data_IF_858979301438
#
_entry.id   IF_858979301438
#
_cell.length_a   1.000
_cell.length_b   1.000
_cell.length_c   1.000
_cell.angle_alpha   90.00
_cell.angle_beta   90.00
_cell.angle_gamma   90.00
#
_symmetry.space_group_name_H-M   'P 1'
#
loop_
_entity.id
_entity.type
_entity.pdbx_description
1 polymer ?
#
# COMPACT_ATOMS: atom_id res chain seq x y z
N UNK A 1 0.81 -12.46 -13.72
CA UNK A 1 0.55 -14.13 -12.98
C UNK A 1 -1.02 -14.30 -13.12
N UNK A 2 -0.88 -15.29 -13.64
CA UNK A 2 -2.40 -15.77 -14.34
C UNK A 2 -3.18 -16.71 -12.94
N UNK A 3 -3.14 -15.75 -11.44
CA UNK A 3 -3.08 -16.03 -10.27
C UNK A 3 -4.29 -15.07 -9.76
N UNK A 4 -5.31 -15.15 -8.82
CA UNK A 4 -5.93 -14.49 -8.68
C UNK A 4 -5.13 -13.63 -7.27
N UNK A 5 -5.59 -12.75 -6.89
CA UNK A 5 -5.00 -11.31 -6.34
C UNK A 5 -5.35 -11.25 -4.95
N UNK A 6 -5.02 -10.62 -4.06
CA UNK A 6 -5.76 -10.15 -2.36
C UNK A 6 -5.10 -8.72 -1.91
N UNK A 7 -5.80 -8.18 -1.72
CA UNK A 7 -5.29 -7.01 -0.62
C UNK A 7 -5.53 -7.23 0.46
N UNK A 8 -4.26 -7.18 1.20
CA UNK A 8 -4.17 -7.65 2.55
C UNK A 8 -3.96 -6.18 3.43
N UNK A 9 -4.97 -5.34 4.66
CA UNK A 9 -4.42 -4.20 5.03
C UNK A 9 -4.14 -4.87 6.20
N UNK A 10 -3.13 -4.39 7.44
CA UNK A 10 -2.77 -4.28 8.58
C UNK A 10 -2.62 -2.93 8.75
N UNK A 11 -3.24 -2.80 10.16
CA UNK A 11 -3.76 -1.66 10.57
C UNK A 11 -3.25 -1.49 12.10
N UNK A 12 -2.42 -0.79 12.66
CA UNK A 12 -2.35 -0.57 14.29
C UNK A 12 -3.45 0.09 14.87
N UNK A 13 -3.82 -0.12 16.31
CA UNK A 13 -4.66 0.94 17.17
C UNK A 13 -4.05 2.00 17.34
N UNK A 14 -5.41 2.97 17.27
CA UNK A 14 -4.96 4.28 17.41
C UNK A 14 -4.19 4.39 18.69
N UNK A 15 -4.03 4.33 19.59
CA UNK A 15 -3.00 4.16 21.24
C UNK A 15 -1.47 4.14 20.40
N UNK A 16 -0.86 3.58 19.77
CA UNK A 16 0.21 3.69 18.56
C UNK A 16 0.62 5.00 18.02
N UNK A 17 -0.50 5.66 17.99
CA UNK A 17 -0.59 6.99 16.83
C UNK A 17 0.91 8.10 17.81
N UNK A 18 0.82 7.99 19.02
CA UNK A 18 1.80 8.94 19.69
C UNK A 18 3.39 8.28 19.49
N UNK A 19 3.56 6.96 19.62
CA UNK A 19 4.55 6.47 19.63
C UNK A 19 5.26 6.60 17.57
N UNK A 20 3.93 6.75 16.73
CA UNK A 20 4.23 6.34 15.48
C UNK A 20 4.83 7.91 15.15
N UNK A 21 4.25 8.80 15.41
CA UNK A 21 4.96 10.00 15.45
C UNK A 21 6.16 10.82 15.97
N UNK A 22 6.31 9.75 17.43
CA UNK A 22 7.86 10.26 18.02
C UNK A 22 8.49 9.31 17.43
N UNK A 23 8.73 8.70 17.16
CA UNK A 23 9.62 7.88 16.32
C UNK A 23 9.12 6.97 14.38
N UNK A 24 8.96 7.98 13.69
CA UNK A 24 8.50 7.26 12.54
C UNK A 24 8.88 6.28 11.68
N UNK A 25 10.14 6.60 11.86
CA UNK A 25 11.38 5.28 10.78
C UNK A 25 11.30 3.90 11.96
N UNK A 26 11.67 4.41 12.81
CA UNK A 26 12.04 2.83 13.57
C UNK A 26 10.03 2.24 13.68
N UNK A 27 8.80 2.90 13.53
CA UNK A 27 7.61 2.52 14.10
C UNK A 27 7.38 1.89 12.26
N UNK A 28 7.56 2.57 11.45
CA UNK A 28 6.94 2.21 10.09
C UNK A 28 7.87 0.99 9.70
N UNK A 29 8.96 0.98 10.13
CA UNK A 29 9.92 -0.31 9.88
C UNK A 29 9.63 -1.80 10.07
N UNK A 30 9.10 -1.32 11.82
CA UNK A 30 8.91 -2.62 12.61
C UNK A 30 7.21 -2.89 12.12
N UNK A 31 6.60 -1.96 11.41
CA UNK A 31 4.85 -2.19 10.80
C UNK A 31 5.26 -2.79 9.47
N UNK A 32 5.96 -2.68 9.00
CA UNK A 32 6.62 -3.75 7.55
C UNK A 32 6.92 -5.15 7.90
N UNK A 33 7.70 -4.78 8.67
CA UNK A 33 8.95 -6.18 9.57
C UNK A 33 7.86 -7.07 9.59
N UNK A 34 7.25 -6.77 10.58
CA UNK A 34 6.17 -7.60 11.78
C UNK A 34 4.81 -7.94 11.07
N UNK A 35 4.26 -7.14 10.26
CA UNK A 35 3.02 -7.50 9.57
C UNK A 35 3.84 -8.38 8.02
N UNK A 36 4.79 -8.26 7.52
CA UNK A 36 5.19 -9.29 6.68
C UNK A 36 5.63 -10.31 7.09
N UNK A 37 6.06 -10.34 8.33
CA UNK A 37 6.49 -11.94 8.89
C UNK A 37 5.21 -12.63 9.63
N UNK A 38 4.02 -12.25 9.73
CA UNK A 38 2.87 -12.37 10.30
C UNK A 38 2.82 -12.85 9.06
N UNK A 39 2.49 -12.40 7.93
CA UNK A 39 1.86 -13.08 6.29
C UNK A 39 2.68 -14.35 6.31
N UNK A 40 4.02 -13.97 6.34
CA UNK A 40 4.77 -15.32 6.03
C UNK A 40 4.73 -16.55 6.40
N UNK A 41 4.62 -16.45 7.99
CA UNK A 41 4.44 -17.04 9.33
C UNK A 41 2.83 -17.94 8.95
N UNK A 42 1.91 -17.22 8.62
CA UNK A 42 0.71 -17.69 8.76
C UNK A 42 0.12 -18.85 7.28
N UNK A 43 1.14 -17.78 6.16
CA UNK A 43 1.53 -18.82 5.21
C UNK A 43 1.74 -20.28 4.68
N UNK A 44 3.46 -20.07 5.47
CA UNK A 44 3.97 -21.51 6.09
C UNK A 44 3.63 -22.47 6.38
N UNK A 45 2.21 -22.49 7.12
CA UNK A 45 1.67 -23.69 7.86
C UNK A 45 0.60 -24.66 6.79
N UNK A 46 1.05 -25.68 7.16
CA UNK A 46 0.52 -26.93 5.93
C UNK A 46 -0.93 -26.67 5.98
N UNK A 47 -1.62 -26.98 6.40
CA UNK A 47 -2.73 -26.91 6.91
C UNK A 47 -3.76 -25.70 6.30
N UNK A 48 -2.94 -24.59 6.16
CA UNK A 48 -3.34 -23.16 5.64
C UNK A 48 -3.46 -22.77 4.02
N UNK A 49 -1.71 -22.61 3.61
CA UNK A 49 -1.21 -22.49 2.50
C UNK A 49 -0.41 -23.54 2.15
N UNK A 50 0.79 -23.17 3.25
CA UNK A 50 2.12 -24.27 3.06
C UNK A 50 2.95 -24.06 1.91
N UNK A 51 3.16 -22.59 2.02
CA UNK A 51 4.37 -22.21 0.71
C UNK A 51 4.84 -20.43 1.34
N UNK A 52 5.63 -20.31 0.91
CA UNK A 52 6.48 -18.83 0.99
C UNK A 52 6.01 -18.11 -0.29
N UNK A 53 5.14 -16.65 0.55
CA UNK A 53 4.26 -15.75 -0.25
C UNK A 53 5.76 -14.75 -0.82
N UNK A 54 4.92 -13.91 -2.00
CA UNK A 54 6.08 -13.56 -2.64
C UNK A 54 4.79 -12.37 -2.45
N UNK A 55 4.87 -10.90 -1.60
CA UNK A 55 4.27 -9.95 -2.38
C UNK A 55 4.86 -8.03 -2.25
N UNK A 56 4.14 -7.16 -2.30
CA UNK A 56 4.44 -5.49 -2.13
C UNK A 56 3.35 -5.26 -1.37
N UNK A 57 4.03 -4.56 -0.17
CA UNK A 57 3.55 -3.81 0.67
C UNK A 57 3.62 -2.01 0.12
N UNK A 58 2.36 -1.46 0.46
CA UNK A 58 2.53 -0.13 0.60
C UNK A 58 1.88 0.26 1.75
N UNK A 59 3.03 1.82 1.95
CA UNK A 59 2.55 2.24 3.52
C UNK A 59 1.71 3.54 3.55
N UNK A 60 0.70 3.55 4.24
CA UNK A 60 -0.28 4.95 3.94
C UNK A 60 0.08 4.62 6.08
N UNK A 61 0.11 6.33 5.94
CA UNK A 61 -0.49 7.01 6.93
C UNK A 61 -1.55 8.15 7.39
N UNK A 62 -2.50 8.09 6.74
CA UNK A 62 -3.51 8.87 6.85
C UNK A 62 -4.70 7.62 6.24
N UNK A 63 -6.03 8.19 7.29
CA UNK A 63 -7.42 7.97 7.11
C UNK A 63 -7.93 9.24 6.60
N UNK A 64 -9.53 8.53 6.44
CA UNK A 64 -10.62 9.43 5.10
C UNK A 64 -10.41 11.03 5.83
N UNK A 65 -9.83 11.03 7.22
CA UNK A 65 -10.59 12.93 7.36
C UNK A 65 -8.94 13.24 7.52
N UNK A 66 -7.69 12.69 6.82
CA UNK A 66 -6.42 13.26 7.03
C UNK A 66 -6.08 12.81 8.42
N UNK A 67 -7.11 12.26 9.37
CA UNK A 67 -5.69 11.84 10.69
C UNK A 67 -4.88 10.53 10.38
N UNK A 68 -3.84 10.81 11.73
CA UNK A 68 -2.80 9.70 10.88
C UNK A 68 -3.22 8.60 11.80
N UNK A 69 -3.26 7.57 10.69
CA UNK A 69 -3.94 6.29 10.47
C UNK A 69 -2.82 5.45 9.76
N UNK A 70 -1.53 5.19 10.70
CA UNK A 70 -0.65 4.20 9.98
C UNK A 70 -0.79 2.82 9.79
N UNK A 71 -1.20 2.17 8.44
CA UNK A 71 -1.22 1.01 8.31
C UNK A 71 -0.39 0.60 6.92
N UNK A 72 -0.60 -0.68 6.36
CA UNK A 72 0.05 -1.08 5.32
C UNK A 72 -1.48 -1.99 4.59
N UNK A 73 -1.02 -1.72 2.93
CA UNK A 73 -1.36 -2.43 2.50
C UNK A 73 -0.59 -3.63 1.44
N UNK A 74 -0.46 -4.38 1.62
CA UNK A 74 -0.13 -5.62 0.46
C UNK A 74 -1.05 -6.08 -0.52
N UNK A 75 -0.23 -6.52 -1.36
CA UNK A 75 -1.00 -7.03 -2.67
C UNK A 75 -0.04 -8.51 -2.93
N UNK A 76 -0.60 -9.43 -2.63
CA UNK A 76 -0.37 -10.54 -2.41
C UNK A 76 -1.20 -11.39 -3.53
N UNK A 77 -0.57 -12.41 -4.20
CA UNK A 77 -1.03 -13.33 -5.04
C UNK A 77 -1.08 -14.57 -4.40
N UNK A 78 -2.57 -15.09 -4.74
CA UNK A 78 -3.26 -16.32 -4.27
C UNK A 78 -2.12 -17.27 -4.15
N UNK A 79 -1.81 -17.43 -3.63
CA UNK A 79 -0.59 -18.77 -3.90
C UNK A 79 0.97 -18.71 -3.09
N UNK A 80 1.31 -19.49 -2.84
CA UNK A 80 3.34 -19.52 -1.95
C UNK A 80 3.76 -20.52 -2.88
N UNK A 81 5.18 -20.32 -3.04
CA UNK A 81 6.35 -21.45 -3.41
C UNK A 81 5.78 -22.19 -2.07
N UNK A 82 5.63 -23.77 -2.29
CA UNK A 82 6.71 -24.57 -1.61
C UNK A 82 7.79 -24.38 -0.98
N UNK A 83 8.57 -25.04 0.44
CA UNK A 83 9.36 -24.93 0.63
C UNK A 83 10.85 -25.83 -0.23
N UNK A 84 10.33 -26.76 -0.74
CA UNK A 84 10.91 -27.47 -1.89
C UNK A 84 10.92 -27.36 -2.99
N UNK A 85 10.63 -25.72 -3.35
CA UNK A 85 10.72 -25.34 -4.49
C UNK A 85 10.25 -25.95 -5.60
N UNK A 86 9.04 -27.26 -5.75
CA UNK A 86 8.96 -27.80 -6.88
C UNK A 86 7.38 -27.75 -6.69
N UNK A 87 6.88 -27.02 -6.09
CA UNK A 87 5.55 -27.07 -6.05
C UNK A 87 4.63 -25.72 -5.92
N UNK A 88 3.59 -25.20 -6.32
CA UNK A 88 2.83 -23.96 -6.25
C UNK A 88 1.92 -24.62 -5.18
N UNK A 89 1.61 -23.66 -4.09
CA UNK A 89 0.99 -24.17 -3.18
C UNK A 89 -0.50 -22.87 -3.73
N UNK A 90 -1.50 -23.11 -4.48
CA UNK A 90 -2.58 -22.19 -4.38
C UNK A 90 -3.35 -21.66 -3.37
N UNK A 91 -4.16 -20.56 -3.59
CA UNK A 91 -5.26 -20.44 -2.46
C UNK A 91 -5.99 -21.32 -2.55
N UNK A 92 -6.68 -22.00 -1.54
CA UNK A 92 -7.94 -23.11 -1.37
C UNK A 92 -8.73 -22.15 -2.19
N UNK A 93 -10.08 -20.98 -1.97
CA UNK A 93 -10.44 -20.46 -2.45
C UNK A 93 -10.51 -18.98 -3.25
N UNK A 94 -11.15 -18.88 -4.32
CA UNK A 94 -11.04 -17.25 -5.02
C UNK A 94 -10.53 -16.58 -4.52
N UNK A 95 -11.37 -16.21 -3.60
CA UNK A 95 -11.83 -15.16 -2.67
C UNK A 95 -11.71 -15.45 -1.68
N UNK A 96 -10.66 -16.27 -0.69
CA UNK A 96 -9.78 -16.46 0.41
C UNK A 96 -8.22 -16.66 0.29
N UNK A 97 -7.56 -15.72 1.09
CA UNK A 97 -5.91 -16.55 0.98
C UNK A 97 -6.15 -17.03 2.37
N UNK A 98 -6.20 -16.50 3.64
CA UNK A 98 -5.88 -16.16 4.80
C UNK A 98 -6.90 -16.12 6.19
N UNK A 99 -6.52 -16.79 7.52
CA UNK A 99 -7.26 -16.31 8.31
C UNK A 99 -7.08 -14.80 9.07
N UNK A 100 -8.34 -14.45 8.82
CA UNK A 100 -7.69 -12.94 9.35
C UNK A 100 -7.75 -12.93 10.93
N UNK A 101 -8.72 -13.76 11.58
CA UNK A 101 -8.36 -13.24 13.15
C UNK A 101 -6.64 -14.03 13.46
N UNK A 102 -6.76 -15.32 12.61
CA UNK A 102 -4.92 -15.61 13.39
C UNK A 102 -3.88 -14.33 12.74
N UNK A 103 -3.69 -13.80 11.59
CA UNK A 103 -2.94 -12.68 10.92
C UNK A 103 -2.88 -11.95 12.15
N UNK A 104 -4.34 -11.28 12.35
CA UNK A 104 -4.42 -10.54 13.34
C UNK A 104 -3.89 -10.77 14.76
N UNK A 105 -3.49 -11.67 15.21
CA UNK A 105 -3.18 -12.16 16.68
C UNK A 105 -1.60 -12.01 16.75
N UNK A 106 -1.60 -12.75 15.45
CA UNK A 106 0.25 -12.96 14.74
C UNK A 106 0.93 -11.74 15.08
N UNK A 107 0.11 -10.80 14.55
CA UNK A 107 0.58 -9.82 13.70
C UNK A 107 0.38 -8.65 15.07
N UNK A 108 -0.15 -9.01 16.19
CA UNK A 108 -0.39 -8.09 17.21
C UNK A 108 0.97 -8.13 18.04
N UNK A 109 1.31 -9.88 18.48
CA UNK A 109 1.86 -10.92 19.35
C UNK A 109 3.28 -10.01 18.86
N UNK A 110 3.68 -10.02 17.21
CA UNK A 110 5.20 -9.73 16.62
C UNK A 110 5.19 -8.03 17.17
N UNK A 111 4.50 -7.31 16.74
CA UNK A 111 4.33 -6.02 17.17
C UNK A 111 5.14 -5.30 18.90
N UNK A 112 3.98 -5.67 19.47
CA UNK A 112 4.07 -6.01 20.94
C UNK A 112 5.57 -6.30 21.13
N UNK A 113 6.04 -7.38 20.70
CA UNK A 113 7.58 -7.72 21.47
C UNK A 113 8.34 -6.84 20.40
N UNK A 114 7.96 -6.51 19.19
CA UNK A 114 9.31 -5.23 18.42
C UNK A 114 9.37 -4.33 19.17
N UNK A 115 8.17 -3.89 19.51
CA UNK A 115 8.09 -2.04 20.19
C UNK A 115 8.85 -2.37 21.50
N UNK A 116 8.65 -3.36 22.33
CA UNK A 116 8.76 -3.65 23.72
C UNK A 116 10.34 -3.77 23.19
N UNK A 117 10.87 -4.51 22.73
CA UNK A 117 12.77 -4.75 22.32
C UNK A 117 13.55 -3.26 22.17
N UNK A 118 12.52 -2.54 20.92
CA UNK A 118 13.21 -1.59 20.43
C UNK A 118 13.05 -0.21 20.62
N UNK A 119 11.42 0.04 22.12
CA UNK A 119 11.20 1.17 22.52
C UNK A 119 10.72 0.93 23.75
N UNK A 120 11.22 0.67 24.71
CA UNK A 120 10.39 -0.02 26.07
C UNK A 120 9.59 0.92 26.70
N UNK A 121 9.91 2.28 26.73
CA UNK A 121 9.51 3.43 27.12
C UNK A 121 8.21 3.44 26.70
N UNK A 122 7.96 3.36 24.80
CA UNK A 122 6.91 4.28 24.28
C UNK A 122 5.46 2.36 24.38
N UNK A 123 5.96 1.00 24.63
CA UNK A 123 5.66 0.36 25.01
C UNK A 123 4.75 0.42 26.02
N UNK A 124 5.75 1.10 27.07
CA UNK A 124 5.00 1.04 28.59
C UNK A 124 4.20 2.13 28.43
N UNK A 125 4.02 3.23 27.73
CA UNK A 125 3.44 4.36 27.48
C UNK A 125 2.00 4.02 26.85
N UNK A 126 1.94 2.83 26.27
CA UNK A 126 0.67 2.02 25.61
C UNK A 126 -0.16 1.44 26.60
N UNK A 127 -1.80 1.91 26.51
CA UNK A 127 -2.76 1.13 27.84
C UNK A 127 -2.52 -0.56 27.20
N UNK A 128 -2.37 -0.97 28.22
CA UNK A 128 -2.33 -2.64 28.60
C UNK A 128 -3.37 -3.64 27.79
N UNK A 129 -4.84 -2.65 27.70
CA UNK A 129 -5.52 -3.40 27.10
C UNK A 129 -5.57 -3.28 25.85
N UNK A 130 -4.85 -2.56 25.12
CA UNK A 130 -4.35 -2.38 23.30
C UNK A 130 -4.04 -3.72 22.99
N UNK A 131 -2.57 -4.41 23.88
CA UNK A 131 -2.60 -5.34 23.67
C UNK A 131 -3.26 -6.80 23.74
N UNK A 132 -4.19 -6.80 24.31
CA UNK A 132 -5.44 -7.77 24.64
C UNK A 132 -6.07 -8.00 23.95
N UNK A 133 -6.86 -6.51 23.16
CA UNK A 133 -7.73 -6.75 22.27
C UNK A 133 -7.28 -7.11 20.98
N UNK A 134 -8.42 -7.52 20.14
CA UNK A 134 -8.47 -8.00 18.65
C UNK A 134 -7.51 -6.28 18.11
N UNK A 135 -6.70 -6.52 17.37
CA UNK A 135 -6.29 -5.44 15.82
C UNK A 135 -6.88 -6.38 14.53
N UNK A 136 -6.97 -5.28 13.63
CA UNK A 136 -7.65 -5.22 12.84
C UNK A 136 -6.88 -5.59 11.38
N UNK A 137 -7.04 -6.43 10.49
CA UNK A 137 -6.03 -6.91 9.85
C UNK A 137 -7.84 -7.33 8.81
N UNK A 138 -7.30 -7.00 7.61
CA UNK A 138 -8.59 -7.02 6.45
C UNK A 138 -7.84 -7.75 4.95
N UNK A 139 -8.27 -9.06 4.82
CA UNK A 139 -8.35 -9.60 3.56
C UNK A 139 -9.35 -9.04 2.59
N UNK A 140 -9.61 -8.96 1.10
CA UNK A 140 -10.27 -9.13 -0.10
C UNK A 140 -10.12 -9.25 -1.10
N UNK A 141 -10.45 -10.25 -1.98
CA UNK A 141 -10.23 -9.93 -3.59
C UNK A 141 -9.69 -8.98 -3.95
N UNK A 142 -8.77 -9.40 -4.72
CA UNK A 142 -8.31 -7.90 -5.92
C UNK A 142 -8.58 -7.66 -7.07
N UNK A 143 -9.17 -9.21 -7.63
CA UNK A 143 -8.64 -9.52 -9.22
C UNK A 143 -7.85 -10.64 -9.65
N UNK A 144 -7.51 -10.37 -11.01
CA UNK A 144 -6.22 -10.64 -11.21
C UNK A 144 -5.67 -10.11 -12.50
N UNK A 145 -4.23 -10.57 -12.60
CA UNK A 145 -3.12 -9.56 -13.05
C UNK A 145 -3.61 -8.23 -13.75
N UNK A 146 -4.21 -8.26 -14.42
CA UNK A 146 -4.35 -6.84 -15.56
C UNK A 146 -5.55 -5.52 -14.41
N UNK A 147 -5.80 -6.02 -13.59
CA UNK A 147 -6.51 -5.55 -12.79
C UNK A 147 -5.65 -5.40 -11.40
N UNK A 148 -4.74 -5.68 -10.74
CA UNK A 148 -3.87 -5.45 -9.51
C UNK A 148 -2.95 -4.26 -9.95
N UNK A 149 -2.24 -4.28 -11.31
CA UNK A 149 -1.35 -2.91 -11.88
C UNK A 149 -2.28 -1.95 -12.03
N UNK A 150 -3.30 -1.69 -12.71
CA UNK A 150 -4.28 -0.89 -11.96
C UNK A 150 -4.35 -0.07 -10.63
N UNK A 151 -4.43 -1.06 -9.62
CA UNK A 151 -4.59 -1.03 -8.25
C UNK A 151 -3.64 -0.74 -7.65
N UNK A 152 -2.82 -1.61 -7.77
CA UNK A 152 -1.27 -0.71 -7.31
C UNK A 152 -0.80 0.87 -7.99
N UNK A 153 -1.21 0.98 -9.18
CA UNK A 153 -0.64 2.13 -9.17
C UNK A 153 -1.86 3.49 -8.49
N UNK A 154 -2.94 2.97 -8.43
CA UNK A 154 -3.62 3.85 -7.32
C UNK A 154 -2.93 4.04 -6.12
N UNK A 155 -2.38 3.16 -5.39
CA UNK A 155 -2.13 2.78 -4.37
C UNK A 155 -0.91 3.58 -3.87
N UNK A 156 0.48 3.01 -5.11
CA UNK A 156 1.84 3.99 -5.25
C UNK A 156 1.51 5.24 -5.37
N UNK A 157 0.93 5.41 -6.23
CA UNK A 157 1.08 7.02 -6.34
C UNK A 157 -0.11 7.79 -5.52
N UNK A 158 -0.80 7.10 -4.38
CA UNK A 158 -1.93 7.97 -3.74
C UNK A 158 -0.54 8.78 -2.92
N UNK A 159 -1.19 10.17 -2.65
CA UNK A 159 -1.34 11.36 -1.97
C UNK A 159 -2.14 11.18 -0.78
N UNK A 160 -2.35 11.81 0.17
CA UNK A 160 -3.34 11.65 1.35
C UNK A 160 -4.89 12.36 1.18
N UNK A 161 -4.54 13.09 0.24
CA UNK A 161 -5.68 14.10 -0.45
C UNK A 161 -5.28 14.01 -1.75
N UNK A 162 -6.54 13.46 -2.68
CA UNK A 162 -6.23 14.49 -4.12
C UNK A 162 -6.93 15.77 -4.46
N UNK A 163 -6.64 16.56 -5.26
CA UNK A 163 -7.27 18.12 -5.51
C UNK A 163 -8.56 17.69 -5.73
N UNK A 164 -9.28 16.79 -6.28
CA UNK A 164 -10.92 16.41 -6.32
C UNK A 164 -11.51 16.50 -4.99
N UNK A 165 -10.77 16.05 -4.10
CA UNK A 165 -11.53 16.26 -2.83
C UNK A 165 -11.83 17.34 -2.02
N UNK A 166 -10.64 18.49 -2.44
CA UNK A 166 -11.16 19.60 -1.86
C UNK A 166 -11.95 20.66 -2.31
N UNK A 167 -12.98 21.12 -1.57
CA UNK A 167 -13.95 21.57 -2.50
C UNK A 167 -13.62 23.39 -2.34
N UNK A 168 -13.43 23.63 -1.58
CA UNK A 168 -12.88 25.03 -1.09
C UNK A 168 -11.55 25.70 -0.13
N UNK A 169 -11.05 26.29 -0.21
CA UNK A 169 -9.87 26.65 0.32
C UNK A 169 -10.02 28.24 0.47
N UNK A 170 -10.79 28.73 1.49
CA UNK A 170 -11.27 30.22 1.15
C UNK A 170 -10.90 30.63 2.62
N UNK A 171 -10.41 32.19 2.76
CA UNK A 171 -10.16 32.40 4.45
C UNK A 171 -9.48 31.76 4.85
N UNK A 172 -9.85 31.16 6.38
CA UNK A 172 -8.64 30.35 7.33
C UNK A 172 -9.46 29.21 6.98
N UNK A 173 -10.20 28.57 6.15
CA UNK A 173 -10.50 27.06 6.16
C UNK A 173 -10.69 26.57 4.92
N UNK A 174 -10.49 25.03 5.12
CA UNK A 174 -10.30 24.54 4.09
C UNK A 174 -11.37 23.17 4.38
N UNK A 175 -12.18 23.06 3.05
CA UNK A 175 -13.48 22.23 3.39
C UNK A 175 -13.05 21.08 2.12
N UNK A 176 -13.06 19.55 2.51
CA UNK A 176 -12.85 18.40 1.54
C UNK A 176 -13.88 17.26 1.41
N UNK A 177 -14.19 16.72 0.46
CA UNK A 177 -15.19 15.64 0.76
C UNK A 177 -14.12 13.73 1.43
N UNK A 178 -15.44 13.35 2.27
CA UNK A 178 -14.66 11.88 2.32
C UNK A 178 -15.69 11.31 2.52
N UNK A 179 -15.60 9.92 2.55
CA UNK A 179 -16.81 8.88 2.34
C UNK A 179 -16.50 7.94 4.25
N UNK A 180 -17.58 8.35 4.64
CA UNK A 180 -17.27 7.72 6.33
C UNK A 180 -17.66 6.27 6.16
N UNK A 181 -16.79 5.77 7.13
CA UNK A 181 -16.50 4.24 6.88
C UNK A 181 -17.69 3.42 7.36
N UNK A 182 -18.41 3.95 8.49
CA UNK A 182 -19.41 3.16 8.78
C UNK A 182 -20.90 3.65 8.20
N UNK A 183 -21.21 4.38 7.51
CA UNK A 183 -22.26 4.74 6.91
C UNK A 183 -22.36 4.63 5.75
N UNK A 184 -21.11 4.71 4.73
CA UNK A 184 -21.00 4.64 3.24
C UNK A 184 -21.08 5.77 2.22
N UNK A 185 -21.80 6.83 3.17
CA UNK A 185 -22.19 7.94 2.75
C UNK A 185 -21.11 9.23 2.69
N UNK A 186 -20.96 10.03 1.45
CA UNK A 186 -19.95 11.27 1.28
C UNK A 186 -20.59 11.92 2.12
N UNK A 187 -19.74 12.42 3.10
CA UNK A 187 -19.34 13.64 4.09
C UNK A 187 -18.03 14.69 3.62
N UNK A 188 -18.95 16.02 4.17
CA UNK A 188 -17.83 17.71 3.91
C UNK A 188 -17.03 17.48 5.79
N UNK A 189 -15.66 17.33 5.45
CA UNK A 189 -14.86 17.69 6.60
C UNK A 189 -14.13 19.27 6.03
N UNK A 190 -14.58 20.31 7.31
CA UNK A 190 -14.14 21.71 7.41
C UNK A 190 -12.96 21.68 8.41
N UNK A 191 -11.98 22.06 8.23
CA UNK A 191 -10.85 22.14 8.92
C UNK A 191 -10.22 23.67 8.66
N UNK A 192 -9.99 24.14 9.76
CA UNK A 192 -8.91 25.67 10.01
C UNK A 192 -7.59 25.37 9.11
N UNK A 193 -7.27 26.41 8.38
CA UNK A 193 -6.21 25.94 7.39
C UNK A 193 -5.00 25.56 8.48
N UNK A 194 -4.48 25.94 9.44
CA UNK A 194 -3.48 25.29 9.89
C UNK A 194 -3.61 23.66 10.66
N UNK A 195 -4.96 23.67 11.08
CA UNK A 195 -5.06 22.51 11.45
C UNK A 195 -4.99 21.25 10.08
N UNK A 196 -5.73 21.78 8.87
CA UNK A 196 -5.51 21.03 7.42
C UNK A 196 -3.72 20.95 7.59
N UNK A 197 -3.27 21.84 7.38
CA UNK A 197 -1.72 21.89 6.98
C UNK A 197 -0.91 21.04 8.00
N UNK A 198 -1.70 20.95 9.37
CA UNK A 198 -1.16 20.47 10.23
C UNK A 198 -0.77 18.63 9.84
N UNK A 199 -2.64 18.29 9.84
CA UNK A 199 -2.52 17.05 9.39
C UNK A 199 -1.86 16.44 8.09
N UNK A 200 -2.08 16.86 7.06
CA UNK A 200 -1.30 16.98 5.88
C UNK A 200 0.17 16.88 5.86
N UNK A 201 0.61 17.69 6.34
CA UNK A 201 2.49 17.82 6.65
C UNK A 201 2.87 16.41 7.50
N UNK A 202 2.08 15.65 8.45
CA UNK A 202 2.39 14.27 9.05
C UNK A 202 2.39 13.39 7.89
N UNK A 203 2.09 13.26 6.81
CA UNK A 203 1.81 12.37 5.61
C UNK A 203 3.25 12.50 5.09
N UNK A 204 3.89 13.44 5.12
CA UNK A 204 5.26 13.42 4.40
C UNK A 204 6.09 12.54 4.91
N UNK A 205 6.63 11.76 4.67
CA UNK A 205 7.68 10.68 4.96
C UNK A 205 9.19 11.03 5.15
N UNK A 206 9.71 10.76 6.11
CA UNK A 206 10.69 10.53 6.53
C UNK A 206 12.33 10.75 5.72
N UNK A 207 12.98 11.55 5.15
CA UNK A 207 13.79 11.06 4.29
C UNK A 207 14.36 9.83 4.57
N UNK A 208 14.93 9.25 3.09
CA UNK A 208 14.87 7.96 2.88
C UNK A 208 13.95 6.70 3.17
N UNK A 209 13.02 7.11 3.64
CA UNK A 209 11.97 6.08 3.62
C UNK A 209 11.38 5.74 2.63
N UNK A 210 11.14 4.26 2.43
CA UNK A 210 10.39 3.55 1.39
C UNK A 210 8.95 3.20 1.55
N UNK A 211 8.16 3.98 1.00
CA UNK A 211 6.89 3.54 1.15
C UNK A 211 6.42 2.27 0.23
N UNK A 212 7.22 1.75 -0.62
CA UNK A 212 7.00 0.40 -1.20
C UNK A 212 7.82 -0.51 -0.93
N UNK A 213 8.04 -1.65 -0.68
CA UNK A 213 8.43 -2.88 -0.31
C UNK A 213 8.46 -4.09 -0.54
N UNK A 214 8.94 -4.79 -1.17
CA UNK A 214 8.94 -5.98 -2.11
C UNK A 214 9.20 -6.93 -0.82
N UNK A 215 8.55 -8.11 -0.77
CA UNK A 215 9.12 -9.61 0.10
C UNK A 215 9.05 -10.54 -0.56
N UNK A 216 9.63 -11.75 0.22
CA UNK A 216 9.35 -13.45 -0.25
C UNK A 216 10.16 -13.07 -1.45
N UNK A 217 9.68 -14.07 -2.56
CA UNK A 217 9.77 -14.65 -3.87
C UNK A 217 9.83 -13.07 -4.42
N UNK A 218 8.92 -12.01 -4.10
CA UNK A 218 8.85 -10.94 -5.02
C UNK A 218 10.05 -9.86 -4.94
N UNK A 219 10.91 -10.34 -3.55
CA UNK A 219 11.96 -9.73 -3.33
C UNK A 219 12.54 -9.14 -4.75
N UNK A 220 13.61 -8.44 -4.44
CA UNK A 220 14.54 -7.89 -6.00
C UNK A 220 15.92 -8.70 -5.70
N UNK A 221 15.94 -9.25 -4.52
CA UNK A 221 17.41 -10.41 -4.38
C UNK A 221 16.77 -11.92 -4.87
N UNK A 222 15.44 -11.85 -4.65
CA UNK A 222 14.81 -13.77 -5.37
C UNK A 222 14.95 -13.62 -6.51
N UNK A 223 15.40 -13.55 -7.20
CA UNK A 223 15.12 -13.29 -8.82
C UNK A 223 15.22 -14.86 -9.23
N UNK A 224 16.09 -15.84 -8.44
CA UNK A 224 15.92 -17.03 -9.05
C UNK A 224 14.39 -17.84 -8.02
N UNK A 225 14.25 -17.74 -7.05
CA UNK A 225 12.68 -17.55 -6.19
C UNK A 225 11.67 -17.32 -7.32
N UNK A 226 11.65 -16.57 -7.97
CA UNK A 226 10.93 -15.94 -9.22
C UNK A 226 10.23 -16.37 -10.34
N UNK A 227 11.69 -16.91 -10.75
CA UNK A 227 11.81 -17.73 -12.08
C UNK A 227 10.99 -18.41 -11.98
N UNK A 228 11.48 -19.64 -10.81
CA UNK A 228 10.88 -21.07 -10.62
C UNK A 228 9.46 -20.94 -10.43
N UNK A 229 8.69 -19.53 -9.61
CA UNK A 229 7.19 -19.44 -9.28
C UNK A 229 6.74 -19.36 -10.78
N UNK A 230 7.32 -18.24 -11.93
CA UNK A 230 6.98 -17.93 -13.19
C UNK A 230 6.94 -19.61 -14.06
N UNK A 231 7.74 -20.06 -14.06
CA UNK A 231 8.10 -21.20 -14.40
C UNK A 231 6.79 -22.32 -14.32
N UNK A 232 6.39 -22.17 -12.95
CA UNK A 232 5.73 -23.57 -12.15
C UNK A 232 4.19 -23.36 -12.91
N UNK A 233 3.87 -21.55 -13.00
CA UNK A 233 2.63 -20.93 -13.37
C UNK A 233 2.50 -20.79 -14.86
N UNK A 234 3.63 -21.34 -15.18
CA UNK A 234 3.51 -20.59 -16.50
C UNK A 234 2.75 -21.58 -17.32
N UNK A 235 1.42 -21.32 -17.76
CA UNK A 235 0.41 -21.72 -18.90
C UNK A 235 1.32 -20.79 -19.72
N UNK A 236 1.04 -21.10 -21.25
CA UNK A 236 1.37 -20.38 -22.37
C UNK A 236 1.00 -19.10 -22.59
N UNK A 237 1.82 -18.33 -22.19
CA UNK A 237 1.29 -16.13 -22.47
C UNK A 237 1.56 -15.84 -23.73
N UNK A 238 0.37 -16.06 -24.39
CA UNK A 238 0.21 -15.61 -25.80
C UNK A 238 0.98 -13.99 -24.91
N UNK A 239 1.89 -13.61 -25.17
CA UNK A 239 2.66 -12.37 -25.32
C UNK A 239 1.95 -12.08 -26.47
N UNK A 240 0.21 -11.49 -26.36
CA UNK A 240 0.14 -10.14 -27.01
C UNK A 240 1.60 -8.84 -27.25
N UNK A 241 2.07 -9.17 -28.11
CA UNK A 241 3.10 -7.44 -27.81
C UNK A 241 2.61 -6.57 -27.82
N UNK A 242 3.37 -6.26 -27.09
CA UNK A 242 2.80 -4.70 -25.87
C UNK A 242 2.63 -3.76 -27.46
N UNK A 243 1.39 -3.11 -27.08
CA UNK A 243 1.19 -2.29 -28.40
C UNK A 243 2.79 -1.82 -28.77
N UNK A 244 3.35 -1.33 -29.74
CA UNK A 244 4.69 -0.13 -30.11
C UNK A 244 4.32 0.73 -29.28
N UNK A 245 5.67 0.86 -28.47
CA UNK A 245 5.21 2.43 -27.69
C UNK A 245 5.27 3.33 -28.97
N UNK A 246 4.31 3.80 -29.07
CA UNK A 246 3.96 5.06 -29.83
C UNK A 246 4.81 6.13 -29.46
N UNK A 247 5.89 6.03 -29.84
CA UNK A 247 7.12 6.89 -29.82
C UNK A 247 6.73 8.29 -30.92
N UNK A 248 5.91 8.94 -30.14
CA UNK A 248 5.87 10.41 -30.67
C UNK A 248 7.49 11.17 -30.63
N UNK A 249 7.79 11.26 -31.53
CA UNK A 249 8.88 12.22 -31.90
C UNK A 249 8.24 13.84 -32.36
N UNK A 250 8.17 14.28 -31.29
CA UNK A 250 7.49 15.62 -31.85
C UNK A 250 8.95 16.67 -32.09
N UNK A 251 8.69 17.16 -33.03
CA UNK A 251 9.75 18.61 -33.54
C UNK A 251 9.79 19.58 -32.15
N UNK A 252 10.57 19.61 -31.87
CA UNK A 252 11.01 21.01 -30.80
C UNK A 252 10.43 21.46 -31.56
N UNK A 253 9.58 23.41 -30.82
CA UNK A 253 9.01 23.77 -32.02
C UNK A 253 10.09 25.66 -31.54
N UNK A 254 11.28 25.03 -30.93
CA UNK A 254 12.56 26.09 -30.73
C UNK A 254 13.46 25.43 -31.72
N UNK A 255 14.07 24.37 -31.79
CA UNK A 255 15.14 23.98 -32.27
C UNK A 255 15.03 22.69 -33.46
N UNK A 256 13.39 22.84 -33.61
CA UNK A 256 13.02 21.81 -34.82
C UNK A 256 13.62 20.22 -35.19
N UNK A 257 14.75 19.95 -34.18
CA UNK A 257 14.94 18.85 -33.43
C UNK A 257 13.70 17.83 -33.22
N UNK A 258 13.73 16.48 -33.60
CA UNK A 258 12.98 15.41 -33.02
C UNK A 258 13.48 15.19 -31.57
N UNK A 259 13.58 15.93 -30.54
CA UNK A 259 13.55 15.60 -29.24
C UNK A 259 13.04 15.87 -28.30
N UNK A 260 11.70 15.76 -28.36
CA UNK A 260 10.68 15.72 -27.27
C UNK A 260 10.29 14.77 -27.06
N UNK A 261 10.03 13.92 -26.14
CA UNK A 261 9.48 12.64 -26.03
C UNK A 261 8.26 12.98 -25.18
N UNK A 262 7.49 12.26 -25.51
CA UNK A 262 5.94 12.67 -24.79
C UNK A 262 6.40 11.86 -23.20
N UNK A 263 6.19 12.48 -22.56
CA UNK A 263 5.95 12.26 -20.94
C UNK A 263 4.68 12.01 -20.20
N UNK A 264 3.76 12.32 -21.28
CA UNK A 264 2.79 11.92 -20.07
C UNK A 264 1.29 12.66 -21.29
N UNK A 265 0.06 12.73 -21.18
CA UNK A 265 -1.16 13.56 -21.54
C UNK A 265 -1.54 13.68 -21.10
N UNK A 266 -1.95 15.18 -21.13
CA UNK A 266 -2.72 15.78 -19.93
C UNK A 266 -4.35 15.48 -20.36
N UNK A 267 -5.38 15.35 -19.28
CA UNK A 267 -6.42 15.22 -19.70
C UNK A 267 -7.22 16.40 -20.23
N UNK A 268 -7.73 16.53 -21.13
CA UNK A 268 -8.66 17.21 -22.06
C UNK A 268 -9.45 18.58 -20.69
N UNK A 269 -9.16 18.71 -19.72
CA UNK A 269 -9.65 19.45 -18.75
C UNK A 269 -8.58 20.70 -18.02
N UNK A 270 -7.89 19.88 -18.74
CA UNK A 270 -6.23 21.22 -17.61
C UNK A 270 -6.90 22.42 -18.22
N UNK A 271 -6.84 23.25 -17.30
CA UNK A 271 -7.36 24.86 -17.21
C UNK A 271 -6.25 25.51 -18.32
N UNK A 272 -6.67 26.61 -19.23
CA UNK A 272 -6.13 27.09 -19.81
C UNK A 272 -4.99 27.80 -18.65
N UNK A 273 -3.82 28.61 -19.44
CA UNK A 273 -2.36 28.97 -18.96
C UNK A 273 -3.12 30.20 -18.37
N UNK A 274 -2.76 30.97 -17.03
CA UNK A 274 -2.67 31.67 -16.65
C UNK A 274 -2.07 33.17 -17.78
N UNK A 275 -3.48 34.00 -18.16
CA UNK A 275 -2.75 35.12 -18.94
C UNK A 275 -2.33 35.86 -18.63
N UNK A 276 -1.14 36.19 -18.70
CA UNK A 276 -0.27 37.39 -18.52
C UNK A 276 -0.49 38.32 -18.60
N UNK A 277 -1.20 39.33 -17.80
CA UNK A 277 -1.54 40.99 -18.27
C UNK A 277 -0.20 41.28 -18.15
N UNK A 278 -0.27 42.33 -19.62
CA UNK A 278 1.10 43.27 -19.75
C UNK A 278 1.22 44.23 -18.88
#
# INVERSE_FOLDING_TARGET
MPVPYFLVTFTVPDELRSAFQAQPQLMHDALFTESAASLQQVAAEPRLLGGELGFVGVLHTWGRQLQYHPHVHYIVPGGGLRADRKKWCASRQADWLLPVKKLAAVFRARMEAAIHASAPARHAAVPAGTWRRPWVVHSQPAGTGAAIVKYLARYVGRTAISDERIIAAEGESVSFRYTDSATQQRKVCTLGAAEFLRRYLQHVPPPGQHRVRYFGWLHPAAKARRMVVETLLAKPIVVTAAPPLLQWHLRCPHCERFTLVCVGTLPKQARAPPVCAR
#
